data_IF_304375508108
#
_entry.id   IF_304375508108
#
_cell.length_a   1.000
_cell.length_b   1.000
_cell.length_c   1.000
_cell.angle_alpha   90.00
_cell.angle_beta   90.00
_cell.angle_gamma   90.00
#
_symmetry.space_group_name_H-M   'P 1'
#
loop_
_entity.id
_entity.type
_entity.pdbx_description
1 polymer ?
#
# COMPACT_ATOMS: atom_id res chain seq x y z
N UNK A 1 15.76 2.70 -70.42
CA UNK A 1 14.83 3.31 -69.84
C UNK A 1 15.15 4.30 -68.82
N UNK A 2 14.94 5.87 -68.88
CA UNK A 2 15.56 6.81 -67.59
C UNK A 2 14.08 6.88 -66.70
N UNK A 3 14.02 6.53 -65.48
CA UNK A 3 13.38 6.52 -64.61
C UNK A 3 13.05 8.11 -64.69
N UNK A 4 11.49 8.53 -64.37
CA UNK A 4 11.36 9.68 -64.62
C UNK A 4 12.09 10.43 -62.95
N UNK A 5 12.60 11.83 -62.63
CA UNK A 5 12.54 12.26 -61.18
C UNK A 5 11.71 12.03 -60.24
N UNK A 6 10.56 12.07 -60.35
CA UNK A 6 9.39 12.17 -59.53
C UNK A 6 9.30 10.80 -58.77
N UNK A 7 10.10 9.64 -59.35
CA UNK A 7 9.64 8.33 -58.99
C UNK A 7 10.71 7.96 -58.38
N UNK A 8 12.19 8.67 -58.44
CA UNK A 8 13.04 8.37 -57.83
C UNK A 8 12.63 9.05 -56.60
N UNK A 9 12.27 10.08 -56.43
CA UNK A 9 11.91 10.82 -55.06
C UNK A 9 10.72 9.93 -54.03
N UNK A 10 9.99 9.24 -54.89
CA UNK A 10 8.63 8.45 -54.21
C UNK A 10 9.94 7.28 -53.79
N UNK A 11 10.55 6.61 -54.12
CA UNK A 11 11.24 5.48 -53.65
C UNK A 11 12.48 6.22 -52.18
N UNK A 12 13.16 7.22 -52.46
CA UNK A 12 13.89 8.07 -51.46
C UNK A 12 12.94 8.22 -50.30
N UNK A 13 11.86 8.56 -50.49
CA UNK A 13 10.74 8.70 -49.13
C UNK A 13 10.76 7.01 -48.94
N UNK A 14 10.25 6.13 -49.70
CA UNK A 14 10.49 4.98 -49.20
C UNK A 14 11.15 4.06 -48.16
N UNK A 15 12.06 4.85 -48.79
CA UNK A 15 13.66 4.23 -48.01
C UNK A 15 13.59 4.95 -46.30
N UNK A 16 13.46 6.39 -46.55
CA UNK A 16 13.71 6.87 -45.33
C UNK A 16 12.67 6.07 -44.63
N UNK A 17 11.19 6.33 -44.65
CA UNK A 17 9.63 5.65 -44.09
C UNK A 17 10.58 4.10 -43.33
N UNK A 18 11.43 3.44 -44.80
CA UNK A 18 11.39 1.83 -44.20
C UNK A 18 12.37 1.98 -42.80
N UNK A 19 13.42 3.34 -42.72
CA UNK A 19 14.75 3.07 -41.77
C UNK A 19 14.38 3.79 -40.69
N UNK A 20 13.08 4.68 -40.72
CA UNK A 20 12.87 5.12 -39.21
C UNK A 20 11.77 4.40 -38.86
N UNK A 21 11.15 3.50 -39.52
CA UNK A 21 9.91 2.47 -38.74
C UNK A 21 11.33 1.17 -38.27
N UNK A 22 12.06 0.65 -39.10
CA UNK A 22 13.43 0.23 -38.21
C UNK A 22 13.80 0.44 -36.95
N UNK A 23 14.30 1.64 -37.15
CA UNK A 23 15.15 2.34 -36.09
C UNK A 23 13.95 2.53 -34.64
N UNK A 24 12.29 2.50 -34.99
CA UNK A 24 11.41 2.39 -34.27
C UNK A 24 11.57 0.85 -33.60
N UNK A 25 11.23 -0.15 -34.53
CA UNK A 25 11.26 -1.42 -34.38
C UNK A 25 12.04 -2.00 -33.14
N UNK A 26 13.42 -1.40 -33.46
CA UNK A 26 14.45 -2.10 -32.97
C UNK A 26 14.90 -1.16 -31.23
N UNK A 27 14.38 0.22 -31.13
CA UNK A 27 14.37 0.49 -29.59
C UNK A 27 12.61 0.57 -29.18
N UNK A 28 11.80 0.08 -29.75
CA UNK A 28 10.11 0.07 -29.03
C UNK A 28 10.60 -1.18 -27.38
N UNK A 29 11.27 -2.12 -27.77
CA UNK A 29 11.09 -2.89 -27.09
C UNK A 29 12.05 -2.56 -25.48
N UNK A 30 12.69 -1.14 -25.70
CA UNK A 30 13.56 -0.88 -24.43
C UNK A 30 12.29 0.14 -24.15
N UNK A 31 11.68 0.75 -24.38
CA UNK A 31 10.21 1.49 -23.87
C UNK A 31 8.96 1.17 -23.43
N UNK A 32 8.60 -0.51 -23.53
CA UNK A 32 8.34 -1.37 -23.41
C UNK A 32 8.56 -1.90 -22.11
N UNK A 33 9.29 -2.00 -21.94
CA UNK A 33 10.27 -2.87 -20.50
C UNK A 33 10.16 -1.40 -19.29
N UNK A 34 10.35 -0.16 -19.36
CA UNK A 34 10.39 0.66 -18.47
C UNK A 34 9.16 0.48 -17.83
N UNK A 35 7.90 0.39 -18.69
CA UNK A 35 6.47 0.50 -18.16
C UNK A 35 5.96 -1.18 -17.63
N UNK A 36 6.34 -2.28 -17.43
CA UNK A 36 6.15 -3.56 -17.29
C UNK A 36 7.13 -3.72 -16.22
N UNK A 37 7.96 -3.10 -15.71
CA UNK A 37 8.63 -3.32 -14.19
C UNK A 37 7.69 -3.07 -13.20
N UNK A 38 7.27 -4.26 -13.14
CA UNK A 38 6.24 -4.28 -11.54
C UNK A 38 7.14 -3.79 -10.83
N UNK A 39 7.10 -2.77 -10.40
CA UNK A 39 7.08 -1.97 -9.03
C UNK A 39 7.65 -3.55 -7.94
N UNK A 40 8.26 -3.53 -7.15
CA UNK A 40 8.64 -4.53 -6.39
C UNK A 40 7.91 -4.92 -5.18
N UNK A 41 6.54 -5.70 -5.67
CA UNK A 41 5.21 -5.74 -5.00
C UNK A 41 5.58 -6.15 -3.68
N UNK A 42 5.72 -5.54 -2.74
CA UNK A 42 5.82 -5.60 -0.82
C UNK A 42 5.43 -6.92 -0.59
N UNK A 43 6.04 -8.03 -0.18
CA UNK A 43 5.02 -9.46 -0.18
C UNK A 43 4.64 -8.99 1.21
N UNK A 44 4.54 -8.18 1.75
CA UNK A 44 3.94 -8.00 3.11
C UNK A 44 2.78 -6.69 2.76
N UNK A 45 1.96 -7.57 3.04
CA UNK A 45 0.31 -6.25 2.31
C UNK A 45 0.68 -4.89 4.16
N UNK A 46 0.49 -3.89 3.27
CA UNK A 46 0.10 -3.22 4.62
C UNK A 46 -1.12 -2.92 5.16
N UNK A 47 -1.19 -2.45 6.44
CA UNK A 47 -2.33 -2.77 7.44
C UNK A 47 -3.06 -1.31 7.23
N UNK A 48 -2.67 -0.42 7.37
CA UNK A 48 -3.80 1.20 6.81
C UNK A 48 -3.47 1.53 4.96
N UNK A 49 -4.36 1.76 4.87
CA UNK A 49 -4.27 2.61 3.33
C UNK A 49 -3.23 3.72 3.11
N UNK A 50 -2.60 3.17 2.38
CA UNK A 50 -1.55 4.05 1.53
C UNK A 50 -1.90 5.23 0.73
N UNK A 51 -3.17 4.89 0.34
CA UNK A 51 -3.46 6.05 -0.69
C UNK A 51 -4.55 7.03 -0.10
N UNK A 52 -4.63 7.28 1.39
CA UNK A 52 -5.34 7.93 1.79
C UNK A 52 -4.30 8.52 3.20
N UNK A 53 -4.46 9.91 3.71
CA UNK A 53 -3.68 10.53 4.26
C UNK A 53 -4.27 10.38 5.86
N UNK A 54 -3.79 9.65 6.73
CA UNK A 54 -4.32 9.53 8.31
C UNK A 54 -5.06 10.51 9.20
N UNK A 55 -6.15 11.11 9.46
CA UNK A 55 -6.81 12.04 10.32
C UNK A 55 -6.63 11.82 11.71
N UNK A 56 -7.31 11.19 12.16
CA UNK A 56 -7.13 10.28 13.49
C UNK A 56 -7.22 8.49 13.17
N UNK A 57 -7.12 8.24 14.94
CA UNK A 57 -7.65 6.97 15.26
C UNK A 57 -8.28 7.23 16.17
N UNK A 58 -9.30 6.11 16.16
CA UNK A 58 -9.81 5.96 17.52
C UNK A 58 -9.96 4.56 17.94
N UNK A 59 -9.88 4.12 19.80
CA UNK A 59 -9.37 3.12 20.04
C UNK A 59 -9.69 3.08 21.14
N UNK A 60 -10.92 2.23 21.91
CA UNK A 60 -11.27 2.03 23.24
C UNK A 60 -10.88 2.74 24.63
N UNK A 61 -11.75 4.48 24.24
CA UNK A 61 -11.15 5.08 24.81
C UNK A 61 -10.08 6.00 24.81
N UNK A 62 -9.18 5.78 23.65
CA UNK A 62 -8.10 6.99 23.72
C UNK A 62 -8.32 6.99 22.61
N UNK A 63 -8.00 8.57 21.54
CA UNK A 63 -7.68 8.74 20.76
C UNK A 63 -6.64 9.68 20.17
N UNK A 64 -6.34 9.66 18.86
CA UNK A 64 -4.88 10.47 17.91
C UNK A 64 -5.58 11.40 17.42
N UNK A 65 -5.79 12.46 17.36
CA UNK A 65 -6.06 13.52 16.38
C UNK A 65 -5.22 14.13 15.67
N UNK A 66 -5.51 14.56 14.54
CA UNK A 66 -4.55 16.19 13.98
C UNK A 66 -5.15 17.17 13.77
N UNK A 67 -4.81 17.66 14.64
CA UNK A 67 -5.46 19.14 15.13
C UNK A 67 -4.26 20.43 14.62
N UNK A 68 -4.87 21.07 14.00
CA UNK A 68 -3.72 22.31 13.85
C UNK A 68 -2.51 22.19 13.26
N UNK A 69 -2.57 20.51 12.88
CA UNK A 69 -0.81 20.10 12.08
C UNK A 69 -0.12 19.04 13.21
N UNK A 70 -0.69 19.23 14.06
CA UNK A 70 0.09 18.90 15.06
C UNK A 70 -0.87 17.82 15.61
N UNK A 71 -0.55 16.29 16.04
CA UNK A 71 -1.14 15.01 16.11
C UNK A 71 -1.16 15.21 17.75
N UNK A 72 -2.66 15.19 18.78
CA UNK A 72 -2.44 15.15 19.73
C UNK A 72 -3.65 14.10 20.50
N UNK A 73 -3.27 13.56 21.45
CA UNK A 73 -3.67 12.72 21.90
C UNK A 73 -4.44 12.54 23.53
N UNK A 74 -5.43 11.76 23.88
CA UNK A 74 -5.56 11.80 25.31
C UNK A 74 -5.21 10.38 25.88
N UNK A 75 -4.04 9.85 25.23
CA UNK A 75 -3.59 8.83 25.83
C UNK A 75 -2.37 9.40 26.60
N UNK A 76 -2.06 8.65 27.59
CA UNK A 76 -1.27 9.25 28.88
C UNK A 76 0.35 8.49 28.45
N UNK A 77 0.80 8.08 27.15
CA UNK A 77 1.75 7.57 26.78
C UNK A 77 2.54 8.22 27.01
N UNK A 78 4.06 7.74 27.33
CA UNK A 78 5.63 8.58 27.33
C UNK A 78 6.17 9.11 26.09
N UNK A 79 5.66 8.54 24.69
CA UNK A 79 5.70 8.53 23.76
C UNK A 79 5.15 9.41 22.77
N UNK A 80 5.26 10.37 22.35
CA UNK A 80 4.75 11.38 21.42
C UNK A 80 3.15 11.00 20.28
N UNK A 81 2.37 11.59 20.54
CA UNK A 81 1.10 11.24 19.68
C UNK A 81 1.56 10.57 18.03
N UNK A 82 2.50 11.55 17.32
CA UNK A 82 3.18 11.79 16.50
C UNK A 82 4.04 10.36 15.81
N UNK A 83 4.94 9.72 16.91
CA UNK A 83 5.25 8.35 17.01
C UNK A 83 4.52 7.36 17.32
N UNK A 84 3.17 7.54 17.80
CA UNK A 84 2.44 6.66 17.68
C UNK A 84 1.73 6.08 15.98
N UNK A 85 1.35 7.36 16.02
CA UNK A 85 0.75 7.38 14.63
C UNK A 85 1.70 6.98 13.11
N UNK A 86 2.79 7.10 13.41
CA UNK A 86 3.51 6.55 12.41
C UNK A 86 4.15 5.24 12.56
N UNK A 87 3.96 4.70 13.69
CA UNK A 87 4.17 3.02 13.69
C UNK A 87 2.72 2.50 13.29
N UNK A 88 1.68 2.99 13.57
CA UNK A 88 0.36 2.39 12.66
C UNK A 88 0.63 2.80 11.70
N UNK A 89 0.93 3.61 10.63
CA UNK A 89 1.18 3.59 9.52
C UNK A 89 2.39 2.75 9.00
N UNK A 90 3.08 2.37 9.50
CA UNK A 90 4.63 1.49 8.93
C UNK A 90 4.04 -0.05 9.29
N UNK A 91 2.78 -0.23 9.77
CA UNK A 91 2.55 -1.94 9.95
C UNK A 91 1.86 -2.01 8.79
N UNK A 92 3.19 -3.21 8.87
CA UNK A 92 3.39 -4.46 7.39
C UNK A 92 3.16 -5.70 8.06
N UNK A 93 2.39 -6.77 7.32
CA UNK A 93 2.26 -7.84 8.13
C UNK A 93 2.25 -8.99 6.86
N UNK A 94 2.41 -10.55 7.57
CA UNK A 94 2.14 -11.67 6.66
C UNK A 94 1.05 -11.91 6.18
N UNK A 95 0.36 -12.17 5.25
CA UNK A 95 -0.91 -12.20 4.63
C UNK A 95 -1.04 -14.15 4.82
N UNK A 96 -1.85 -14.50 5.67
CA UNK A 96 -2.47 -15.44 6.47
C UNK A 96 -3.56 -16.16 5.19
N UNK A 97 -3.11 -17.69 4.66
CA UNK A 97 -3.46 -18.01 3.94
C UNK A 97 -5.21 -18.92 4.55
N UNK A 98 -5.93 -18.83 3.93
CA UNK A 98 -7.18 -19.29 4.36
C UNK A 98 -7.00 -20.67 5.50
N UNK A 99 -5.93 -21.45 4.88
CA UNK A 99 -6.05 -23.02 5.77
C UNK A 99 -5.53 -22.38 7.12
N UNK A 100 -4.13 -21.11 7.44
CA UNK A 100 -3.65 -21.15 8.20
C UNK A 100 -4.54 -20.19 9.11
N UNK A 101 -5.41 -19.34 8.51
CA UNK A 101 -6.81 -18.79 9.41
C UNK A 101 -7.51 -19.30 10.01
N UNK A 102 -8.14 -20.54 9.61
CA UNK A 102 -9.28 -21.67 9.92
C UNK A 102 -8.32 -22.48 11.32
N UNK A 103 -7.34 -22.79 10.98
CA UNK A 103 -6.13 -23.36 12.40
C UNK A 103 -6.30 -22.28 13.16
N UNK A 104 -5.93 -20.83 13.32
CA UNK A 104 -5.84 -20.09 14.12
C UNK A 104 -7.12 -19.62 14.63
N UNK A 105 -8.76 -20.17 14.31
CA UNK A 105 -9.47 -19.02 14.60
C UNK A 105 -9.98 -19.66 15.70
N UNK A 106 -10.18 -21.11 16.52
CA UNK A 106 -10.31 -21.67 17.98
C UNK A 106 -9.57 -20.29 19.03
N UNK A 107 -8.31 -19.97 18.51
CA UNK A 107 -7.85 -19.15 19.26
C UNK A 107 -8.34 -17.68 19.08
N UNK A 108 -8.45 -16.87 18.29
CA UNK A 108 -9.23 -15.98 18.27
C UNK A 108 -10.38 -15.68 18.91
N UNK A 109 -10.33 -15.52 20.26
CA UNK A 109 -11.28 -15.46 20.76
C UNK A 109 -12.40 -14.07 21.47
N UNK A 110 -10.89 -13.19 21.34
CA UNK A 110 -11.11 -11.40 21.82
C UNK A 110 -11.19 -10.07 20.53
N UNK A 111 -12.39 -10.14 19.80
CA UNK A 111 -11.94 -9.22 18.34
C UNK A 111 -12.01 -8.08 19.13
N UNK A 112 -11.17 -7.48 18.84
CA UNK A 112 -10.96 -5.60 19.12
C UNK A 112 -11.48 -4.83 18.03
N UNK A 113 -11.19 -3.55 17.90
CA UNK A 113 -11.37 -2.88 16.50
C UNK A 113 -10.96 -1.51 17.30
N UNK A 114 -10.34 -1.08 16.11
CA UNK A 114 -9.94 0.62 15.59
C UNK A 114 -10.38 0.85 14.73
N UNK A 115 -10.93 2.34 14.81
CA UNK A 115 -11.59 2.88 13.69
C UNK A 115 -9.97 4.00 13.03
N UNK A 116 -10.03 4.14 12.03
CA UNK A 116 -8.90 5.22 11.06
C UNK A 116 -9.64 5.92 10.44
N UNK A 117 -9.70 7.35 10.60
CA UNK A 117 -10.56 7.80 9.74
C UNK A 117 -8.90 8.79 8.97
N UNK A 118 -9.34 9.04 7.47
CA UNK A 118 -8.80 9.76 6.59
C UNK A 118 -9.31 10.96 6.37
N UNK A 119 -8.33 11.81 5.73
CA UNK A 119 -8.78 13.35 4.92
C UNK A 119 -10.24 13.12 4.52
N UNK A 120 -10.06 12.29 3.06
CA UNK A 120 -10.75 12.53 1.80
C UNK A 120 -11.45 11.36 2.02
N UNK A 121 -12.32 10.59 3.08
CA UNK A 121 -12.99 9.68 3.22
C UNK A 121 -14.20 9.99 4.42
N UNK A 122 -15.35 9.99 3.92
CA UNK A 122 -16.88 9.68 5.22
C UNK A 122 -17.00 9.01 6.14
N UNK A 123 -16.27 7.47 5.43
CA UNK A 123 -16.07 6.63 6.78
C UNK A 123 -14.73 6.45 7.22
N UNK A 124 -14.76 5.67 8.40
CA UNK A 124 -13.58 5.24 9.15
C UNK A 124 -13.24 3.42 8.68
N UNK A 125 -12.29 3.55 7.93
CA UNK A 125 -12.02 1.66 8.05
C UNK A 125 -12.02 1.39 9.07
N UNK A 126 -12.76 0.50 9.75
CA UNK A 126 -13.07 0.03 10.69
C UNK A 126 -11.45 -1.16 10.59
N UNK A 127 -10.50 -1.47 11.17
CA UNK A 127 -10.06 -2.72 11.76
C UNK A 127 -10.14 -3.87 12.39
N UNK A 128 -10.81 -4.55 12.35
CA UNK A 128 -10.71 -5.98 13.74
C UNK A 128 -9.14 -6.38 13.68
N UNK A 129 -8.90 -6.75 15.11
CA UNK A 129 -7.41 -7.09 15.14
C UNK A 129 -7.56 -8.15 16.88
N UNK A 130 -7.40 -9.81 16.50
CA UNK A 130 -7.07 -9.98 17.91
C UNK A 130 -5.56 -10.30 17.93
N UNK A 131 -5.04 -10.30 19.63
CA UNK A 131 -3.99 -10.35 20.43
C UNK A 131 -3.84 -12.18 20.69
N UNK A 132 -2.79 -12.29 20.09
CA UNK A 132 -2.28 -13.75 20.57
C UNK A 132 -0.67 -13.41 21.43
N UNK A 133 -0.15 -14.64 22.05
CA UNK A 133 0.62 -14.37 23.08
C UNK A 133 2.00 -14.01 22.44
N UNK A 134 2.56 -14.35 20.93
CA UNK A 134 3.68 -13.69 20.50
C UNK A 134 3.07 -12.90 19.02
N UNK A 135 2.06 -12.51 18.67
CA UNK A 135 1.98 -11.55 17.64
C UNK A 135 0.14 -11.53 17.75
N UNK A 136 -0.34 -10.22 16.76
CA UNK A 136 -1.43 -9.81 16.60
C UNK A 136 -2.12 -10.11 14.87
N UNK A 137 -3.07 -10.48 14.92
CA UNK A 137 -3.88 -10.97 13.32
C UNK A 137 -4.67 -9.58 13.62
N UNK A 138 -4.90 -9.32 12.50
CA UNK A 138 -5.52 -8.04 11.83
C UNK A 138 -6.20 -8.50 10.70
N UNK A 139 -7.20 -7.44 10.04
CA UNK A 139 -8.07 -7.42 9.09
C UNK A 139 -7.44 -6.43 8.90
N UNK A 140 -7.33 -6.49 7.46
CA UNK A 140 -6.86 -5.15 6.71
C UNK A 140 -7.97 -4.51 5.55
N UNK A 141 -7.42 -3.18 5.61
CA UNK A 141 -8.75 -2.67 4.11
C UNK A 141 -9.13 -3.64 3.07
N UNK A 142 -8.13 -4.44 2.70
CA UNK A 142 -7.86 -4.93 1.08
C UNK A 142 -9.01 -6.87 1.72
N UNK A 143 -9.61 -6.84 3.28
CA UNK A 143 -10.09 -7.76 3.61
C UNK A 143 -9.30 -8.75 3.85
N UNK A 144 -8.09 -8.62 3.87
CA UNK A 144 -7.08 -9.70 3.92
C UNK A 144 -6.97 -9.89 5.47
N UNK A 145 -6.73 -11.07 6.19
CA UNK A 145 -6.15 -11.16 7.38
C UNK A 145 -4.75 -11.25 7.67
N UNK A 146 -3.75 -10.29 8.10
CA UNK A 146 -2.50 -10.59 8.08
C UNK A 146 -1.64 -11.01 9.76
N UNK A 147 -0.75 -11.23 9.84
CA UNK A 147 -0.27 -11.46 11.20
C UNK A 147 0.90 -10.62 11.11
N UNK A 148 1.28 -9.75 12.46
CA UNK A 148 1.75 -8.64 12.87
C UNK A 148 2.43 -9.26 14.21
N UNK A 149 4.06 -9.43 13.84
CA UNK A 149 4.96 -9.61 15.15
C UNK A 149 5.12 -8.20 16.09
N UNK A 150 4.74 -7.57 16.96
CA UNK A 150 4.90 -6.48 17.54
C UNK A 150 4.24 -6.57 18.89
N UNK A 151 5.80 -5.84 20.35
CA UNK A 151 5.05 -5.78 21.34
C UNK A 151 3.95 -4.87 21.85
N UNK A 152 3.16 -5.51 22.51
CA UNK A 152 2.02 -4.79 23.22
C UNK A 152 2.10 -2.84 23.36
N UNK A 153 3.33 -3.11 23.97
CA UNK A 153 3.78 -1.29 24.12
C UNK A 153 3.92 -0.64 23.09
N UNK A 154 4.32 -1.49 21.79
CA UNK A 154 4.76 -1.22 20.63
C UNK A 154 3.28 -0.22 19.92
N UNK A 155 2.25 -0.44 20.02
CA UNK A 155 1.16 -0.07 19.58
C UNK A 155 0.16 0.56 20.47
N UNK A 156 0.31 0.04 21.44
CA UNK A 156 -0.54 0.71 22.55
C UNK A 156 0.40 0.94 23.59
N UNK A 157 1.30 2.17 23.81
CA UNK A 157 1.69 2.35 24.94
C UNK A 157 0.93 2.47 26.02
N UNK A 158 1.41 2.14 27.08
CA UNK A 158 0.88 2.40 28.31
C UNK A 158 1.26 3.58 29.33
#
# INVERSE_FOLDING_TARGET
>A
MRVSPARRRRWNNILILSIIAFMVILNAPTWIKTYLIDEPMDPYPSLLRTDHVVKAIYFSGWDLEKQNGDWQSNLKATIPAQAIIERWQALKGTELSQNQYEQLKPRLSAPESIEIWYQDLEEPQRITFYRLDNFWVFSNWQGKWIAISVDDNYLMPK
#
